data_IF_728487442769
#
_entry.id   IF_728487442769
#
_cell.length_a   1.000
_cell.length_b   1.000
_cell.length_c   1.000
_cell.angle_alpha   90.00
_cell.angle_beta   90.00
_cell.angle_gamma   90.00
#
_symmetry.space_group_name_H-M   'P 1'
#
loop_
_entity.id
_entity.type
_entity.pdbx_description
1 polymer ?
#
# COMPACT_ATOMS: atom_id res chain seq x y z
N UNK A 1 -4.34 16.02 15.01
CA UNK A 1 -3.79 15.51 14.23
C UNK A 1 -3.36 15.75 12.77
N UNK A 2 -2.41 15.97 12.51
CA UNK A 2 -2.03 16.87 11.07
C UNK A 2 -2.89 16.51 9.99
N UNK A 3 -3.09 17.28 8.86
CA UNK A 3 -4.05 17.10 7.50
C UNK A 3 -3.16 16.07 6.67
N UNK A 4 -1.40 15.79 7.27
CA UNK A 4 -0.73 15.02 6.05
C UNK A 4 -1.42 13.51 7.06
N UNK A 5 -1.72 13.27 8.00
CA UNK A 5 -1.99 12.04 9.17
C UNK A 5 -3.42 11.38 8.87
N UNK A 6 -3.78 12.12 8.48
CA UNK A 6 -5.49 12.10 8.20
C UNK A 6 -5.89 11.57 6.19
N UNK A 7 -4.67 11.60 5.46
CA UNK A 7 -4.71 11.31 4.13
C UNK A 7 -3.77 9.69 4.11
N UNK A 8 -2.50 9.83 5.26
CA UNK A 8 -2.03 8.25 5.07
C UNK A 8 -2.96 7.51 5.84
N UNK A 9 -3.58 7.65 6.55
CA UNK A 9 -5.09 6.96 7.06
C UNK A 9 -5.90 6.71 6.39
N UNK A 10 -6.27 7.41 5.38
CA UNK A 10 -7.47 7.63 4.60
C UNK A 10 -6.79 6.22 3.09
N UNK A 11 -5.32 6.51 3.07
CA UNK A 11 -4.66 5.55 1.63
C UNK A 11 -4.73 4.25 2.66
N UNK A 12 -4.40 4.16 3.94
CA UNK A 12 -4.30 3.05 4.36
C UNK A 12 -5.15 1.99 4.70
N UNK A 13 -6.30 2.76 4.28
CA UNK A 13 -7.85 2.06 4.51
C UNK A 13 -7.91 1.25 3.05
N UNK A 14 -7.86 1.57 1.94
CA UNK A 14 -7.75 1.22 0.55
C UNK A 14 -6.98 -0.07 0.35
N UNK A 15 -7.80 -1.04 -0.01
CA UNK A 15 -7.36 -2.22 -0.55
C UNK A 15 -6.11 -2.05 -1.41
N UNK A 16 -5.16 -3.03 -1.36
CA UNK A 16 -3.84 -2.85 -2.25
C UNK A 16 -4.37 -3.01 -3.58
N UNK A 17 -5.55 -4.10 -3.96
CA UNK A 17 -5.97 -4.17 -5.19
C UNK A 17 -6.79 -2.99 -6.06
N UNK A 18 -7.46 -2.31 -5.15
CA UNK A 18 -8.28 -0.89 -5.39
C UNK A 18 -6.49 -0.02 -6.13
N UNK A 19 -5.87 0.28 -5.12
CA UNK A 19 -4.73 0.89 -5.58
C UNK A 19 -4.07 0.90 -6.84
N UNK A 20 -3.35 -0.60 -6.75
CA UNK A 20 -3.09 -0.97 -7.65
C UNK A 20 -3.64 -0.44 -9.35
N UNK A 21 -4.91 -1.00 -9.28
CA UNK A 21 -5.82 -0.93 -10.60
C UNK A 21 -5.88 0.47 -11.04
N UNK A 22 -5.75 1.90 -9.64
CA UNK A 22 -5.76 2.76 -10.29
C UNK A 22 -4.23 3.52 -10.55
N UNK A 23 -3.65 3.06 -10.12
CA UNK A 23 -1.95 3.31 -9.94
C UNK A 23 -1.33 2.00 -10.24
N UNK A 24 -1.25 1.76 -11.78
CA UNK A 24 -0.28 0.43 -11.70
C UNK A 24 1.00 0.53 -11.17
N UNK A 25 1.55 1.85 -11.36
CA UNK A 25 3.19 1.68 -11.12
C UNK A 25 3.65 2.16 -9.38
N UNK A 26 2.73 1.76 -8.37
CA UNK A 26 2.24 1.64 -7.17
C UNK A 26 3.16 0.13 -7.27
N UNK A 27 3.30 -0.72 -8.46
CA UNK A 27 3.42 -2.27 -8.29
C UNK A 27 5.11 -2.61 -7.56
N UNK A 28 5.83 -1.55 -8.56
CA UNK A 28 7.32 -1.30 -7.82
C UNK A 28 7.72 -0.64 -6.59
N UNK A 29 6.91 -0.17 -6.13
CA UNK A 29 7.02 0.57 -5.03
C UNK A 29 6.56 -0.95 -3.86
N UNK A 30 5.37 -1.51 -4.05
CA UNK A 30 5.47 -2.87 -3.53
C UNK A 30 6.40 -3.99 -3.06
N UNK A 31 6.84 -4.11 -4.22
CA UNK A 31 7.59 -4.72 -4.71
C UNK A 31 9.35 -4.70 -3.93
N UNK A 32 9.52 -3.34 -4.09
CA UNK A 32 10.44 -3.09 -2.95
C UNK A 32 10.37 -2.87 -1.69
N UNK A 33 9.73 -3.17 -1.18
CA UNK A 33 8.65 -3.30 0.53
C UNK A 33 8.96 -4.65 0.79
N UNK A 34 8.71 -5.65 -0.32
CA UNK A 34 8.48 -6.98 -0.05
C UNK A 34 7.14 -7.57 -0.33
N UNK A 35 6.57 -6.41 -0.36
CA UNK A 35 4.89 -7.32 -0.60
C UNK A 35 4.60 -7.72 -2.35
N UNK A 36 5.21 -8.66 -2.84
CA UNK A 36 4.84 -9.42 -4.02
C UNK A 36 3.57 -10.38 -4.19
N UNK A 37 3.45 -10.08 -5.55
CA UNK A 37 1.86 -10.74 -6.15
C UNK A 37 2.10 -11.71 -7.18
N UNK A 38 1.35 -12.42 -7.23
CA UNK A 38 0.88 -13.59 -8.21
C UNK A 38 -0.64 -13.51 -8.54
N UNK A 39 -1.32 -14.82 -9.17
CA UNK A 39 -2.22 -14.94 -9.93
C UNK A 39 -3.14 -15.03 -8.48
N UNK A 40 -2.20 -15.80 -7.76
CA UNK A 40 -3.04 -16.19 -6.77
C UNK A 40 -3.06 -15.25 -5.08
N UNK A 41 -2.16 -14.56 -5.05
CA UNK A 41 -2.42 -13.05 -4.02
C UNK A 41 -4.17 -12.70 -3.32
N UNK A 42 -5.10 -13.31 -3.59
CA UNK A 42 -6.50 -12.91 -3.85
C UNK A 42 -6.30 -12.14 -2.48
N UNK A 43 -5.43 -12.56 -1.10
CA UNK A 43 -6.17 -11.96 0.03
C UNK A 43 -5.24 -11.15 0.10
N UNK A 44 -4.30 -10.40 -0.09
CA UNK A 44 -3.44 -9.61 0.13
C UNK A 44 -3.44 -8.43 -0.90
N UNK A 45 -4.38 -8.86 -1.89
CA UNK A 45 -4.94 -7.92 -2.94
C UNK A 45 -6.36 -7.33 -2.10
N UNK A 46 -7.40 -8.01 -1.77
CA UNK A 46 -8.41 -7.70 -0.85
C UNK A 46 -8.15 -7.10 0.20
N UNK A 47 -7.59 -7.25 1.09
CA UNK A 47 -6.38 -6.67 2.29
C UNK A 47 -6.04 -4.91 2.01
N UNK A 48 -6.85 -3.79 3.29
CA UNK A 48 -5.86 -2.77 3.52
C UNK A 48 -4.21 -2.96 3.50
N UNK A 49 -3.67 -1.72 2.95
CA UNK A 49 -1.89 -1.64 2.81
C UNK A 49 -1.60 -2.23 4.45
N UNK A 50 -2.17 -1.56 5.24
CA UNK A 50 -1.85 -1.66 6.19
C UNK A 50 -1.67 -2.68 6.73
N UNK A 51 -2.73 -3.86 6.74
CA UNK A 51 -2.70 -5.26 6.82
C UNK A 51 -1.67 -6.25 5.91
N UNK A 52 -1.84 -5.83 4.64
CA UNK A 52 -1.32 -6.52 3.57
C UNK A 52 0.59 -6.58 4.19
N UNK A 53 0.63 -5.45 4.91
CA UNK A 53 2.19 -4.81 5.21
C UNK A 53 2.42 -5.98 6.31
N UNK A 54 1.41 -5.80 6.98
CA UNK A 54 1.81 -6.79 8.52
C UNK A 54 1.94 -8.17 7.93
N UNK A 55 1.19 -8.63 7.67
CA UNK A 55 1.15 -10.13 6.99
C UNK A 55 2.39 -10.56 5.83
N UNK A 56 3.14 -9.37 5.47
CA UNK A 56 4.09 -9.51 4.62
C UNK A 56 5.77 -8.95 5.22
N UNK A 57 5.36 -8.94 6.52
CA UNK A 57 6.71 -8.27 7.79
C UNK A 57 7.57 -7.23 7.47
N UNK A 58 6.48 -6.27 6.29
CA UNK A 58 7.15 -4.86 6.36
C UNK A 58 8.12 -4.58 7.39
N UNK A 59 9.51 -3.65 7.51
CA UNK A 59 9.63 -3.59 8.59
C UNK A 59 9.33 -2.08 8.77
N UNK A 60 9.11 -1.30 8.07
CA UNK A 60 8.53 0.52 7.84
C UNK A 60 7.34 0.67 7.13
N UNK A 61 6.20 0.11 7.61
CA UNK A 61 4.51 0.19 7.38
C UNK A 61 4.54 2.10 6.94
N UNK A 62 5.01 2.57 8.01
CA UNK A 62 4.84 4.49 7.84
C UNK A 62 5.92 4.43 6.44
N UNK A 63 6.88 4.13 6.40
CA UNK A 63 7.36 4.57 5.35
C UNK A 63 6.94 4.39 3.57
N UNK A 64 6.41 2.93 4.01
CA UNK A 64 5.32 2.84 2.70
C UNK A 64 4.32 3.07 2.43
N UNK A 65 3.55 4.04 3.44
CA UNK A 65 1.98 4.46 3.48
C UNK A 65 2.41 5.95 2.75
N UNK A 66 3.99 6.84 3.15
CA UNK A 66 4.36 7.88 2.57
C UNK A 66 4.59 7.99 1.15
N UNK A 67 5.27 6.63 0.95
CA UNK A 67 6.04 6.76 -0.92
C UNK A 67 4.55 6.06 -1.39
N UNK A 68 3.76 5.64 -1.25
CA UNK A 68 3.05 5.38 -1.82
C UNK A 68 1.68 6.73 -1.76
N UNK A 69 1.23 7.64 -1.09
CA UNK A 69 0.80 8.95 -0.63
C UNK A 69 1.33 9.62 -1.65
N UNK A 70 3.03 9.63 -1.98
CA UNK A 70 3.54 10.43 -2.46
C UNK A 70 3.54 10.44 -4.45
N UNK A 71 3.71 8.65 -4.26
CA UNK A 71 2.79 8.35 -6.19
C UNK A 71 1.69 8.83 -6.39
N UNK A 72 0.14 8.80 -5.43
CA UNK A 72 -0.75 9.16 -5.75
C UNK A 72 -0.95 10.32 -5.72
N UNK A 73 0.35 11.29 -5.62
CA UNK A 73 -0.39 12.87 -5.54
C UNK A 73 0.48 12.93 -6.96
N UNK A 74 1.14 12.77 -7.73
CA UNK A 74 1.81 12.90 -8.89
C UNK A 74 0.66 11.96 -9.87
#
# INVERSE_FOLDING_TARGET
>A
MSNKEKRENAVGKKSVGELLRRYPKLLSIFDDYGIHFCAGCFLTLTLPIQKAATYHAVPDVRQLLKDVGRQIKK
#
